data_IF_012745394449
#
_entry.id   IF_012745394449
#
_cell.length_a   1.000
_cell.length_b   1.000
_cell.length_c   1.000
_cell.angle_alpha   90.00
_cell.angle_beta   90.00
_cell.angle_gamma   90.00
#
_symmetry.space_group_name_H-M   'P 1'
#
loop_
_entity.id
_entity.type
_entity.pdbx_description
1 polymer ?
#
# COMPACT_ATOMS: atom_id res chain seq x y z
N UNK A 1 10.44 19.53 -11.86
CA UNK A 1 9.59 19.26 -12.92
C UNK A 1 8.59 17.73 -12.58
N UNK A 2 7.13 18.03 -13.14
CA UNK A 2 6.37 16.69 -12.82
C UNK A 2 7.35 15.38 -13.87
N UNK A 3 7.43 14.61 -13.27
CA UNK A 3 8.03 13.33 -13.69
C UNK A 3 6.91 12.18 -13.54
N UNK A 4 7.08 11.11 -14.98
CA UNK A 4 6.53 9.62 -14.65
C UNK A 4 7.12 8.75 -14.84
N UNK A 5 7.20 7.38 -13.70
CA UNK A 5 8.23 6.41 -13.57
C UNK A 5 7.73 5.45 -15.12
N UNK A 6 9.05 4.56 -15.28
CA UNK A 6 9.39 3.90 -16.34
C UNK A 6 9.87 2.46 -15.94
N UNK A 7 9.25 1.50 -15.42
CA UNK A 7 10.36 0.44 -14.58
C UNK A 7 10.66 -0.71 -15.83
N UNK A 8 11.99 -0.70 -16.24
CA UNK A 8 12.55 -1.98 -16.58
C UNK A 8 13.04 -2.48 -16.01
N UNK A 9 12.86 -4.30 -16.45
CA UNK A 9 13.26 -5.47 -16.15
C UNK A 9 15.05 -5.54 -15.84
N UNK A 10 15.66 -4.59 -15.94
CA UNK A 10 17.45 -4.83 -15.15
C UNK A 10 17.14 -4.33 -14.01
N UNK A 11 15.62 -3.90 -13.34
CA UNK A 11 16.18 -3.41 -12.00
C UNK A 11 16.24 -2.03 -11.97
N UNK A 12 16.05 -1.11 -12.87
CA UNK A 12 15.78 0.17 -13.42
C UNK A 12 14.74 0.92 -13.44
N UNK A 13 14.37 2.21 -12.75
CA UNK A 13 13.45 2.60 -13.31
C UNK A 13 14.08 4.21 -13.61
N UNK A 14 13.87 4.60 -14.73
CA UNK A 14 13.78 6.04 -15.15
C UNK A 14 12.32 6.76 -15.13
N UNK A 15 12.73 8.34 -14.83
CA UNK A 15 11.52 9.58 -14.72
C UNK A 15 11.64 9.95 -15.66
N UNK A 16 10.28 9.97 -16.49
CA UNK A 16 10.39 10.58 -17.76
C UNK A 16 9.87 11.77 -17.63
N UNK A 17 10.26 12.95 -17.99
CA UNK A 17 9.51 14.52 -17.45
C UNK A 17 8.63 14.44 -18.09
N UNK A 18 7.34 14.79 -17.62
CA UNK A 18 6.02 15.66 -18.59
C UNK A 18 6.58 17.11 -18.93
N UNK A 19 7.18 17.38 -19.56
CA UNK A 19 7.06 18.65 -20.26
C UNK A 19 7.04 19.11 -21.89
N UNK A 20 5.64 20.19 -21.94
CA UNK A 20 5.44 20.56 -23.36
C UNK A 20 6.95 20.69 -24.26
N UNK A 21 6.67 20.40 -25.52
CA UNK A 21 7.36 20.70 -26.53
C UNK A 21 8.25 19.34 -26.41
N UNK A 22 8.70 18.28 -25.87
CA UNK A 22 9.29 17.46 -25.49
C UNK A 22 8.61 16.27 -25.64
N UNK A 23 9.43 15.37 -27.19
CA UNK A 23 9.26 14.07 -27.77
C UNK A 23 7.30 14.02 -27.81
N UNK A 24 6.70 13.34 -27.66
CA UNK A 24 5.20 13.59 -28.03
C UNK A 24 4.30 14.48 -27.28
N UNK A 25 4.66 15.43 -26.59
CA UNK A 25 3.89 16.36 -25.50
C UNK A 25 3.94 17.19 -26.32
N UNK A 26 3.12 17.56 -27.66
CA UNK A 26 3.00 18.96 -28.58
C UNK A 26 1.67 18.76 -28.98
N UNK A 27 1.81 19.78 -30.10
CA UNK A 27 0.57 20.38 -30.34
C UNK A 27 -0.36 19.44 -31.13
N UNK A 28 0.65 18.45 -32.12
CA UNK A 28 0.10 16.81 -33.02
C UNK A 28 -0.31 16.03 -32.17
N UNK A 29 0.12 16.10 -30.95
CA UNK A 29 -0.95 15.08 -29.95
C UNK A 29 -1.62 15.84 -28.67
N UNK A 30 -2.24 16.62 -29.12
CA UNK A 30 -3.17 17.65 -28.46
C UNK A 30 -3.03 17.67 -27.31
N UNK A 31 -1.78 18.27 -26.99
CA UNK A 31 -1.06 19.42 -25.98
C UNK A 31 -1.07 20.84 -26.88
N UNK A 32 -1.32 21.82 -25.97
CA UNK A 32 -1.65 22.82 -26.46
C UNK A 32 -0.51 23.80 -25.83
N UNK A 33 -0.28 23.49 -24.56
CA UNK A 33 0.55 23.67 -23.40
C UNK A 33 1.16 22.99 -22.35
N UNK A 34 2.01 23.63 -21.45
CA UNK A 34 2.54 22.60 -20.32
C UNK A 34 0.99 22.96 -19.19
N UNK A 35 0.05 23.33 -19.54
CA UNK A 35 -0.95 23.52 -18.54
C UNK A 35 -1.72 22.18 -19.05
N UNK A 36 -2.15 21.72 -20.23
CA UNK A 36 -2.88 21.11 -20.48
C UNK A 36 -1.84 19.04 -20.56
N UNK A 37 -0.97 19.31 -20.49
CA UNK A 37 0.46 18.72 -20.17
C UNK A 37 -0.63 18.05 -18.46
N UNK A 38 -0.47 19.06 -17.85
CA UNK A 38 -0.09 18.95 -16.10
C UNK A 38 -1.91 18.38 -15.89
N UNK A 39 -3.06 18.72 -16.73
CA UNK A 39 -4.07 18.02 -16.85
C UNK A 39 -4.74 17.26 -16.92
N UNK A 40 -4.35 16.96 -18.08
CA UNK A 40 -4.28 15.55 -18.50
C UNK A 40 -2.92 14.48 -18.59
N UNK A 41 -1.72 14.52 -17.81
CA UNK A 41 -1.23 14.46 -16.84
C UNK A 41 -0.78 12.78 -17.57
N UNK A 42 -2.42 11.88 -17.48
CA UNK A 42 -2.26 10.45 -17.19
C UNK A 42 -2.48 10.15 -18.83
N UNK A 43 -2.84 11.20 -19.81
CA UNK A 43 -2.81 10.94 -21.22
C UNK A 43 -1.37 10.99 -21.90
N UNK A 44 -0.62 12.10 -21.12
CA UNK A 44 0.31 12.54 -21.49
C UNK A 44 1.93 11.18 -21.01
N UNK A 45 1.40 10.88 -20.01
CA UNK A 45 2.28 9.51 -19.50
C UNK A 45 2.41 8.55 -19.98
N UNK A 46 0.90 8.11 -20.70
CA UNK A 46 0.94 7.03 -21.74
C UNK A 46 1.38 7.34 -23.00
N UNK A 47 1.42 8.13 -23.58
CA UNK A 47 2.21 8.70 -24.82
C UNK A 47 3.91 8.76 -24.61
N UNK A 48 4.18 8.68 -23.23
CA UNK A 48 5.71 8.60 -22.88
C UNK A 48 6.06 7.43 -22.64
N UNK A 49 5.21 6.23 -22.82
CA UNK A 49 5.26 5.19 -22.49
C UNK A 49 5.91 4.37 -21.10
N UNK A 50 5.03 5.46 -19.91
CA UNK A 50 5.44 5.26 -18.38
C UNK A 50 4.78 3.56 -18.39
N UNK A 51 4.84 3.10 -17.44
CA UNK A 51 4.70 1.43 -16.75
C UNK A 51 3.08 1.62 -15.93
N UNK A 52 2.44 1.14 -16.80
CA UNK A 52 0.94 0.65 -16.23
C UNK A 52 1.29 -0.07 -14.88
N UNK A 53 1.18 0.90 -13.62
CA UNK A 53 1.15 -0.52 -12.24
C UNK A 53 0.05 -0.92 -11.52
N UNK A 54 0.33 -2.10 -10.81
CA UNK A 54 -0.78 -2.49 -9.98
C UNK A 54 -1.12 -1.67 -9.07
N UNK A 55 -2.32 -0.36 -9.39
CA UNK A 55 -2.93 0.43 -8.27
C UNK A 55 -2.22 0.69 -7.25
N UNK A 56 -1.19 1.90 -7.46
CA UNK A 56 -0.36 2.68 -6.61
C UNK A 56 -0.94 3.08 -5.63
N UNK A 57 -0.85 3.35 -4.50
CA UNK A 57 -1.60 3.40 -3.35
C UNK A 57 -1.03 4.86 -2.76
N UNK A 58 -0.13 4.16 -1.43
CA UNK A 58 0.43 5.70 -0.91
C UNK A 58 2.26 5.18 -1.62
N UNK A 59 3.12 6.19 -1.21
CA UNK A 59 4.67 6.31 -1.70
C UNK A 59 5.13 6.75 -0.05
N UNK A 60 6.08 6.09 0.42
CA UNK A 60 6.43 6.33 1.62
C UNK A 60 8.19 6.35 1.58
N UNK A 61 8.69 7.87 1.76
CA UNK A 61 10.23 7.84 1.59
C UNK A 61 10.90 7.55 3.17
N UNK A 62 11.45 6.87 3.09
CA UNK A 62 12.34 6.28 4.28
C UNK A 62 13.66 6.57 4.52
N UNK A 63 13.51 8.00 5.64
CA UNK A 63 14.37 9.05 5.96
C UNK A 63 15.75 8.40 6.87
N UNK A 64 15.68 7.11 6.93
CA UNK A 64 16.97 6.32 7.95
C UNK A 64 17.69 5.83 6.76
N UNK A 65 17.27 5.35 5.77
CA UNK A 65 17.55 4.32 4.75
C UNK A 65 17.81 5.16 3.25
N UNK A 66 17.24 6.29 3.38
CA UNK A 66 17.48 7.08 1.42
C UNK A 66 16.58 6.63 0.40
N UNK A 67 15.48 5.22 0.97
CA UNK A 67 14.79 4.41 -0.02
C UNK A 67 13.61 4.99 0.19
N UNK A 68 12.80 4.59 -1.11
CA UNK A 68 11.18 5.00 -0.73
C UNK A 68 10.34 3.36 -1.39
N UNK A 69 9.42 3.68 -0.49
CA UNK A 69 8.17 2.51 -0.69
C UNK A 69 7.65 2.54 -1.25
N UNK A 70 6.86 2.02 -2.43
CA UNK A 70 5.41 2.39 -3.26
C UNK A 70 4.73 0.81 -2.90
N UNK A 71 3.13 1.29 -2.31
CA UNK A 71 2.42 0.34 -1.68
C UNK A 71 1.52 -0.03 -3.20
N UNK A 72 1.56 -1.17 -3.69
CA UNK A 72 0.92 -1.43 -4.70
C UNK A 72 -0.45 -2.79 -4.50
N UNK A 73 -1.61 -2.05 -3.90
CA UNK A 73 -2.51 -2.80 -3.39
C UNK A 73 -3.40 -3.95 -3.87
N UNK A 74 -3.67 -3.54 -5.25
CA UNK A 74 -4.18 -5.34 -6.00
C UNK A 74 -4.29 -4.59 -7.41
N UNK A 75 -4.44 -5.39 -8.48
CA UNK A 75 -4.91 -5.40 -9.52
C UNK A 75 -5.63 -6.77 -10.19
N UNK A 76 -6.72 -6.86 -10.21
CA UNK A 76 -7.53 -7.88 -10.47
C UNK A 76 -7.78 -8.45 -11.67
N UNK A 77 -7.64 -6.90 -12.83
CA UNK A 77 -7.76 -6.84 -14.02
C UNK A 77 -6.64 -7.23 -14.71
N UNK A 78 -5.33 -7.38 -14.36
CA UNK A 78 -3.71 -7.71 -15.16
C UNK A 78 -3.87 -9.34 -15.67
N UNK A 79 -3.99 -9.04 -17.14
CA UNK A 79 -4.13 -9.89 -18.04
C UNK A 79 -2.46 -10.13 -18.10
N UNK A 80 -2.86 -11.91 -18.57
CA UNK A 80 -1.23 -12.55 -18.34
C UNK A 80 -0.37 -11.86 -19.59
N UNK A 81 -1.10 -11.10 -20.48
CA UNK A 81 -0.24 -10.24 -21.70
C UNK A 81 0.58 -8.72 -20.98
N UNK A 82 -0.25 -8.75 -20.01
CA UNK A 82 0.24 -7.30 -19.16
C UNK A 82 1.67 -7.98 -18.29
N UNK A 83 1.83 -8.81 -17.78
CA UNK A 83 2.34 -9.33 -16.83
C UNK A 83 3.78 -8.84 -17.36
N UNK A 84 4.43 -8.03 -16.13
CA UNK A 84 6.22 -7.80 -16.49
C UNK A 84 6.80 -7.64 -15.08
N UNK A 85 8.09 -7.29 -15.36
CA UNK A 85 8.70 -7.47 -13.94
C UNK A 85 8.35 -6.84 -12.98
N UNK A 86 7.84 -5.94 -12.79
CA UNK A 86 7.08 -4.59 -11.77
C UNK A 86 5.69 -5.28 -11.40
N UNK A 87 5.38 -5.88 -11.93
CA UNK A 87 3.44 -6.27 -12.18
C UNK A 87 3.75 -7.58 -12.65
N UNK A 88 4.17 -8.70 -11.23
CA UNK A 88 4.58 -10.09 -11.70
C UNK A 88 3.19 -11.16 -11.66
N UNK A 89 2.11 -10.77 -11.49
CA UNK A 89 0.89 -11.62 -11.51
C UNK A 89 -0.41 -11.09 -11.93
N UNK A 90 -0.37 -11.96 -12.78
CA UNK A 90 -2.08 -11.90 -13.67
C UNK A 90 -3.03 -12.16 -12.62
N UNK A 91 -4.34 -11.27 -12.83
CA UNK A 91 -5.52 -11.48 -11.70
C UNK A 91 -4.70 -11.28 -10.40
N UNK A 92 -3.82 -9.70 -10.15
CA UNK A 92 -3.32 -9.76 -8.74
C UNK A 92 -4.18 -9.29 -7.99
N UNK A 93 -4.81 -10.39 -6.59
CA UNK A 93 -5.49 -9.94 -6.02
C UNK A 93 -4.99 -9.40 -4.35
N UNK A 94 -3.76 -9.75 -4.17
CA UNK A 94 -2.80 -9.30 -3.06
C UNK A 94 -1.85 -8.33 -2.74
N UNK A 95 -1.52 -7.92 -3.93
CA UNK A 95 -0.86 -6.73 -4.04
C UNK A 95 0.73 -7.11 -3.61
N UNK A 96 1.41 -6.09 -3.95
CA UNK A 96 3.28 -5.76 -3.31
C UNK A 96 3.68 -5.09 -3.17
N UNK A 97 4.74 -4.62 -2.35
CA UNK A 97 5.31 -3.18 -2.56
C UNK A 97 6.65 -2.96 -2.96
N UNK A 98 7.01 -2.01 -3.40
CA UNK A 98 8.06 -1.90 -4.45
C UNK A 98 8.93 -1.37 -3.45
N UNK A 99 10.66 -1.30 -3.63
CA UNK A 99 11.43 -0.08 -2.96
C UNK A 99 12.13 0.02 -4.02
N UNK A 100 12.56 1.48 -4.03
CA UNK A 100 13.23 2.30 -4.98
C UNK A 100 14.50 3.18 -4.27
N UNK A 101 15.76 2.66 -5.05
CA UNK A 101 16.85 3.71 -4.26
C UNK A 101 17.69 4.16 -5.52
N UNK A 102 17.79 5.76 -4.79
CA UNK A 102 18.19 6.77 -5.56
C UNK A 102 19.70 6.28 -5.70
N UNK A 103 20.27 6.62 -6.96
CA UNK A 103 21.83 6.22 -7.72
C UNK A 103 22.52 7.44 -6.45
N UNK A 104 23.38 6.70 -6.02
CA UNK A 104 24.35 7.71 -5.04
C UNK A 104 23.53 8.69 -3.96
N UNK A 105 21.92 7.90 -3.41
CA UNK A 105 21.00 8.28 -2.72
C UNK A 105 20.82 9.85 -2.68
N UNK A 106 21.02 10.23 -4.01
CA UNK A 106 20.48 11.68 -4.56
C UNK A 106 19.18 11.31 -5.59
N UNK A 107 17.91 12.19 -4.66
CA UNK A 107 16.70 12.14 -5.20
C UNK A 107 16.10 12.67 -6.06
N UNK A 108 17.17 13.57 -6.88
CA UNK A 108 16.96 14.49 -8.05
C UNK A 108 17.68 13.39 -9.42
N UNK A 109 18.21 12.21 -9.12
CA UNK A 109 18.89 11.98 -9.96
C UNK A 109 17.33 11.35 -11.03
N UNK A 110 17.93 11.10 -12.32
CA UNK A 110 16.78 10.82 -13.41
C UNK A 110 16.85 9.32 -13.24
N UNK A 111 17.24 8.62 -12.39
CA UNK A 111 16.97 7.17 -12.78
C UNK A 111 17.37 6.32 -11.55
N UNK A 112 16.28 5.37 -10.62
CA UNK A 112 16.78 5.11 -9.34
C UNK A 112 16.70 3.16 -9.50
N UNK A 113 17.62 2.52 -8.76
CA UNK A 113 17.42 1.05 -8.59
C UNK A 113 15.92 0.53 -8.06
N UNK A 114 15.83 -0.45 -8.59
CA UNK A 114 13.95 -0.82 -8.00
C UNK A 114 14.41 -2.48 -7.86
N UNK A 115 13.66 -2.79 -6.61
CA UNK A 115 13.50 -4.35 -6.44
C UNK A 115 11.65 -4.43 -5.90
N UNK A 116 11.22 -5.51 -6.04
CA UNK A 116 10.07 -5.98 -5.17
C UNK A 116 10.90 -6.34 -3.65
N UNK A 117 10.16 -5.52 -2.72
CA UNK A 117 10.44 -6.00 -1.83
C UNK A 117 10.01 -6.99 -0.82
N UNK A 118 8.47 -6.94 -0.93
CA UNK A 118 7.53 -8.01 -0.71
C UNK A 118 6.28 -8.30 -1.76
N UNK A 119 6.49 -9.35 -1.86
CA UNK A 119 5.09 -10.37 -2.67
C UNK A 119 3.83 -10.51 -2.03
N UNK A 120 2.78 -9.77 -1.93
CA UNK A 120 1.87 -10.29 -0.82
C UNK A 120 0.76 -11.36 -0.85
N UNK A 121 0.37 -12.36 0.21
CA UNK A 121 -0.32 -13.16 0.45
C UNK A 121 0.06 -14.50 1.04
N UNK A 122 -1.10 -15.34 1.15
CA UNK A 122 -0.35 -16.50 2.33
C UNK A 122 0.78 -17.33 1.28
N UNK A 123 1.72 -17.86 2.28
CA UNK A 123 2.97 -18.49 1.55
C UNK A 123 2.98 -19.66 1.72
N UNK A 124 1.98 -20.44 1.96
CA UNK A 124 1.21 -21.42 2.71
C UNK A 124 1.05 -22.36 1.04
N UNK A 125 0.30 -21.50 0.37
CA UNK A 125 -0.25 -21.62 -1.17
C UNK A 125 0.53 -21.01 -1.87
N UNK A 126 1.30 -22.49 -2.84
CA UNK A 126 2.53 -22.12 -3.52
C UNK A 126 2.12 -20.82 -4.95
N UNK A 127 0.95 -21.51 -5.39
CA UNK A 127 0.13 -20.27 -6.31
C UNK A 127 0.54 -19.09 -6.28
N UNK A 128 -0.18 -18.17 -5.15
CA UNK A 128 -0.06 -17.43 -4.51
C UNK A 128 0.70 -16.76 -4.79
N UNK A 129 2.61 -17.09 -4.71
CA UNK A 129 3.68 -17.06 -4.92
C UNK A 129 4.32 -15.76 -4.02
N UNK A 130 3.80 -15.58 -3.13
CA UNK A 130 4.34 -14.66 -1.59
C UNK A 130 5.75 -14.82 -1.75
N UNK A 131 6.43 -13.97 -1.37
CA UNK A 131 7.33 -13.75 -1.28
C UNK A 131 7.97 -12.79 0.76
N UNK A 132 8.16 -13.35 1.57
CA UNK A 132 8.63 -12.98 2.58
C UNK A 132 10.07 -13.79 3.53
N UNK A 133 10.14 -12.83 4.53
CA UNK A 133 11.08 -13.88 5.26
C UNK A 133 10.55 -15.07 5.69
N UNK A 134 11.28 -15.96 6.03
CA UNK A 134 10.97 -17.38 6.76
C UNK A 134 10.62 -17.52 7.83
N UNK A 135 11.04 -15.94 8.79
CA UNK A 135 10.61 -16.00 10.13
C UNK A 135 9.03 -14.95 10.43
N UNK A 136 8.41 -14.90 9.27
CA UNK A 136 7.09 -14.64 9.26
C UNK A 136 6.27 -15.41 9.16
N UNK A 137 5.81 -15.02 10.87
CA UNK A 137 4.88 -16.23 11.03
C UNK A 137 3.31 -16.55 10.21
N UNK A 138 2.58 -17.42 10.53
CA UNK A 138 1.44 -17.47 10.13
C UNK A 138 0.35 -16.63 10.13
N UNK A 139 0.37 -15.41 11.07
CA UNK A 139 -0.25 -14.43 11.16
C UNK A 139 0.18 -13.30 10.88
N UNK A 140 1.92 -13.40 10.32
CA UNK A 140 2.61 -11.96 10.54
C UNK A 140 2.28 -11.53 8.87
N UNK A 141 2.06 -12.39 7.81
CA UNK A 141 1.70 -11.75 6.18
C UNK A 141 0.30 -11.12 6.23
N UNK A 142 0.48 -10.41 5.01
CA UNK A 142 -0.49 -9.56 4.69
C UNK A 142 -1.01 -9.59 3.08
N UNK A 143 -2.19 -8.69 3.24
CA UNK A 143 -2.21 -8.54 1.37
C UNK A 143 -3.03 -7.06 1.49
N UNK A 144 -2.96 -6.38 0.08
CA UNK A 144 -3.18 -5.14 -0.18
C UNK A 144 -2.94 -4.40 0.25
N UNK A 145 -1.73 -3.68 0.55
CA UNK A 145 -0.56 -2.96 0.72
C UNK A 145 -1.83 -1.85 0.73
N UNK A 146 -1.95 -0.74 1.43
CA UNK A 146 -2.46 0.71 1.15
C UNK A 146 -1.49 1.85 1.35
N UNK A 147 -1.54 2.26 2.98
CA UNK A 147 -0.59 3.39 3.45
C UNK A 147 0.03 2.79 4.59
N UNK A 148 1.20 4.03 4.64
CA UNK A 148 2.36 3.17 4.99
C UNK A 148 3.05 4.12 6.03
N UNK A 149 3.95 4.06 7.21
CA UNK A 149 4.54 5.25 7.91
C UNK A 149 5.76 4.54 7.94
N UNK A 150 7.09 5.37 8.23
CA UNK A 150 8.55 4.78 8.64
C UNK A 150 8.83 5.05 10.00
N UNK A 151 8.99 4.01 10.80
CA UNK A 151 9.44 4.39 12.08
C UNK A 151 10.73 4.88 12.52
N UNK A 152 11.36 5.57 13.68
CA UNK A 152 12.46 5.99 13.77
C UNK A 152 13.76 4.78 13.68
N UNK A 153 13.32 3.77 13.83
CA UNK A 153 14.78 2.63 13.38
C UNK A 153 14.14 1.99 11.40
N UNK A 154 13.64 2.86 10.71
CA UNK A 154 13.59 3.15 9.53
C UNK A 154 12.63 1.59 9.20
N UNK A 155 12.27 1.08 9.79
CA UNK A 155 10.92 0.38 9.75
C UNK A 155 9.44 0.46 8.84
N UNK A 156 9.16 -0.13 8.15
CA UNK A 156 7.72 0.18 7.06
C UNK A 156 6.84 -0.65 7.82
N UNK A 157 5.97 0.39 8.50
CA UNK A 157 4.46 0.24 9.25
C UNK A 157 3.46 0.62 7.70
N UNK A 158 2.73 -1.15 7.76
CA UNK A 158 1.83 -1.12 6.24
C UNK A 158 0.58 -1.01 7.02
N UNK A 159 -0.65 -0.10 6.31
CA UNK A 159 -1.90 -0.43 6.31
C UNK A 159 -2.39 -1.22 5.19
N UNK A 160 -3.27 -1.99 5.65
CA UNK A 160 -3.85 -3.00 4.64
C UNK A 160 -5.32 -2.53 4.30
N UNK A 161 -5.69 -2.38 2.85
CA UNK A 161 -7.58 -2.35 2.80
C UNK A 161 -8.10 -3.31 1.40
N UNK A 162 -8.59 -4.58 2.01
CA UNK A 162 -8.76 -5.76 0.93
C UNK A 162 -9.82 -5.17 0.48
N UNK A 163 -10.31 -4.44 0.44
CA UNK A 163 -12.40 -4.26 0.15
C UNK A 163 -13.11 -5.17 0.48
N UNK A 164 -14.28 -4.95 0.01
CA UNK A 164 -15.19 -6.06 -0.10
C UNK A 164 -15.35 -7.21 0.17
N UNK A 165 -14.17 -7.49 -0.90
CA UNK A 165 -13.65 -9.56 -0.92
C UNK A 165 -12.83 -9.99 0.00
N UNK A 166 -12.63 -8.98 1.43
CA UNK A 166 -11.67 -9.58 2.58
C UNK A 166 -12.00 -10.88 3.28
N UNK A 167 -13.24 -11.37 3.23
CA UNK A 167 -13.88 -12.11 3.66
C UNK A 167 -13.43 -13.45 2.77
N UNK A 168 -13.45 -13.87 1.32
CA UNK A 168 -13.39 -14.31 -0.18
C UNK A 168 -11.52 -14.46 -0.01
N UNK A 169 -10.67 -13.31 0.11
CA UNK A 169 -9.50 -13.44 -0.68
C UNK A 169 -8.69 -13.76 0.89
N UNK A 170 -8.83 -13.83 2.15
CA UNK A 170 -7.95 -13.83 3.07
C UNK A 170 -9.01 -14.70 4.17
N UNK A 171 -10.17 -14.23 4.81
CA UNK A 171 -11.23 -13.84 5.71
C UNK A 171 -10.43 -13.06 7.01
N UNK A 172 -9.74 -12.49 6.54
CA UNK A 172 -8.69 -11.68 7.97
C UNK A 172 -9.05 -10.44 7.75
N UNK A 173 -9.47 -9.63 9.17
CA UNK A 173 -9.65 -7.94 9.14
C UNK A 173 -8.69 -7.49 8.70
N UNK A 174 -8.69 -6.75 8.36
CA UNK A 174 -7.61 -5.50 8.02
C UNK A 174 -6.56 -4.88 9.24
N UNK A 175 -5.66 -4.07 8.85
CA UNK A 175 -4.72 -3.75 10.13
C UNK A 175 -3.55 -3.24 10.03
N UNK A 176 -2.45 -3.50 10.70
CA UNK A 176 -1.04 -2.84 10.54
C UNK A 176 -0.36 -3.47 11.08
N UNK A 177 1.04 -3.46 10.18
CA UNK A 177 1.68 -4.59 10.14
C UNK A 177 3.19 -3.93 9.68
N UNK A 178 4.19 -4.26 11.14
CA UNK A 178 5.37 -3.93 11.04
C UNK A 178 6.02 -4.77 10.12
N UNK A 179 6.94 -4.29 9.20
CA UNK A 179 7.67 -4.75 7.97
C UNK A 179 9.42 -4.50 8.10
N UNK A 180 9.73 -5.42 8.34
CA UNK A 180 11.29 -4.92 8.62
C UNK A 180 12.11 -5.43 6.80
N UNK A 181 12.79 -4.26 6.61
CA UNK A 181 13.47 -3.63 5.25
C UNK A 181 14.82 -3.75 5.24
N UNK A 182 15.28 -3.60 5.98
CA UNK A 182 17.03 -4.11 6.20
C UNK A 182 17.62 -5.04 7.23
N UNK A 183 18.84 -6.13 6.85
CA UNK A 183 19.36 -6.78 7.17
C UNK A 183 18.62 -8.22 7.31
N UNK A 184 19.15 -8.95 8.43
CA UNK A 184 18.63 -10.50 8.47
C UNK A 184 17.48 -10.57 8.36
N UNK A 185 16.76 -9.76 9.21
CA UNK A 185 14.98 -9.93 9.02
C UNK A 185 14.21 -9.12 7.80
N UNK A 186 15.14 -8.82 7.09
CA UNK A 186 14.20 -7.71 5.85
C UNK A 186 13.36 -8.97 5.72
N UNK A 187 12.40 -8.44 5.46
CA UNK A 187 11.23 -9.19 4.68
C UNK A 187 10.31 -9.55 6.07
N UNK A 188 10.45 -9.74 7.17
CA UNK A 188 9.88 -9.95 8.24
C UNK A 188 8.56 -9.36 8.75
N UNK A 189 7.82 -9.47 8.68
CA UNK A 189 6.27 -9.15 8.75
C UNK A 189 5.75 -9.40 9.98
N UNK A 190 4.85 -8.73 10.78
CA UNK A 190 4.71 -8.55 11.81
C UNK A 190 3.27 -8.07 12.01
N UNK A 191 2.20 -8.59 12.47
CA UNK A 191 0.86 -7.98 12.40
C UNK A 191 0.89 -7.25 14.05
N UNK A 192 0.28 -5.70 14.21
CA UNK A 192 0.37 -5.04 15.38
C UNK A 192 -0.75 -4.49 15.92
N UNK A 193 -1.69 -4.72 14.91
CA UNK A 193 -2.93 -3.88 15.13
C UNK A 193 -4.01 -4.65 14.16
N UNK A 194 -5.66 -4.95 14.52
CA UNK A 194 -6.59 -5.87 13.46
C UNK A 194 -7.75 -4.39 13.90
N UNK A 195 -7.92 -4.30 12.40
CA UNK A 195 -9.32 -3.78 12.35
C UNK A 195 -10.97 -4.46 13.07
N UNK A 196 -11.72 -3.56 13.53
CA UNK A 196 -12.95 -4.06 13.28
C UNK A 196 -13.41 -4.73 12.00
N UNK A 197 -14.59 -5.35 11.94
CA UNK A 197 -14.84 -6.19 10.88
C UNK A 197 -15.75 -5.11 9.61
N UNK A 198 -14.98 -5.40 8.64
CA UNK A 198 -15.26 -3.85 7.68
C UNK A 198 -14.86 -2.84 7.52
N UNK A 199 -13.77 -2.35 8.66
CA UNK A 199 -13.08 -1.34 8.47
C UNK A 199 -12.04 -1.86 8.02
N UNK A 200 -11.21 -1.31 7.18
CA UNK A 200 -9.80 -0.91 6.51
C UNK A 200 -8.97 0.13 7.60
N UNK A 201 -7.51 -0.14 7.83
CA UNK A 201 -6.85 0.75 8.39
C UNK A 201 -5.81 1.80 7.35
N UNK A 202 -6.03 2.99 8.07
CA UNK A 202 -5.80 4.32 7.23
C UNK A 202 -4.79 5.13 7.95
N UNK A 203 -3.71 6.25 7.93
CA UNK A 203 -2.59 6.71 7.78
C UNK A 203 -2.11 6.30 9.13
N UNK A 204 -1.10 5.37 8.97
CA UNK A 204 -0.63 5.38 10.65
C UNK A 204 0.21 6.95 10.60
N UNK A 205 0.91 7.18 11.93
CA UNK A 205 1.82 8.60 11.81
C UNK A 205 2.49 8.25 13.11
N UNK A 206 3.97 8.06 13.32
CA UNK A 206 4.29 8.11 14.63
C UNK A 206 4.65 9.44 15.27
N UNK A 207 4.71 10.29 16.22
CA UNK A 207 4.97 11.14 16.89
C UNK A 207 6.40 11.21 16.93
N UNK A 208 7.13 12.17 16.67
CA UNK A 208 8.38 12.75 16.67
C UNK A 208 9.06 11.75 17.84
N UNK A 209 8.81 11.87 19.34
CA UNK A 209 9.37 10.68 20.36
C UNK A 209 9.64 9.12 20.31
N UNK A 210 8.36 9.17 19.05
CA UNK A 210 7.76 7.53 18.84
C UNK A 210 7.22 7.11 19.84
N UNK A 211 6.96 7.36 21.48
CA UNK A 211 5.96 6.84 22.09
C UNK A 211 4.96 6.82 21.48
N UNK A 212 3.85 7.44 20.78
CA UNK A 212 2.88 7.02 20.05
C UNK A 212 2.30 7.14 18.76
N UNK A 213 1.82 5.89 18.82
CA UNK A 213 0.81 5.99 17.02
C UNK A 213 0.32 6.33 17.00
N UNK A 214 -0.49 6.72 16.26
CA UNK A 214 -2.09 7.06 15.50
C UNK A 214 -2.51 6.45 14.08
N UNK A 215 -3.34 5.62 14.63
CA UNK A 215 -3.96 5.04 13.70
C UNK A 215 -5.55 5.30 13.36
N UNK A 216 -6.09 5.37 12.66
CA UNK A 216 -7.08 5.91 11.33
C UNK A 216 -8.23 4.54 10.97
N UNK A 217 -9.15 4.06 12.18
CA UNK A 217 -9.65 2.73 11.11
C UNK A 217 -10.70 3.78 10.51
N UNK A 218 -10.68 3.78 9.38
CA UNK A 218 -12.11 3.59 8.42
C UNK A 218 -13.60 2.74 8.02
N UNK A 219 -14.28 3.42 7.87
CA UNK A 219 -15.64 2.96 7.84
C UNK A 219 -15.93 1.34 8.65
N UNK A 220 -15.39 1.04 9.63
CA UNK A 220 -16.21 0.06 10.63
C UNK A 220 -17.77 -0.23 10.09
N UNK A 221 -17.59 -1.89 9.81
CA UNK A 221 -18.94 -2.15 9.45
C UNK A 221 -19.44 -2.09 8.14
N UNK A 222 -18.70 -1.49 7.25
CA UNK A 222 -18.97 -1.37 5.91
C UNK A 222 -18.58 -2.73 5.08
N UNK A 223 -16.82 -2.91 4.93
CA UNK A 223 -17.14 -3.95 3.73
C UNK A 223 -17.28 -5.32 4.05
N UNK A 224 -17.44 -5.73 3.14
CA UNK A 224 -18.27 -7.69 2.94
C UNK A 224 -18.55 -8.60 4.01
N UNK A 225 -19.26 -7.05 4.95
CA UNK A 225 -20.08 -7.84 5.97
C UNK A 225 -21.14 -8.46 5.93
N UNK A 226 -21.35 -8.80 4.80
CA UNK A 226 -22.12 -9.77 4.33
C UNK A 226 -22.35 -10.90 4.33
N UNK A 227 -20.48 -11.31 4.31
CA UNK A 227 -20.26 -12.08 4.24
C UNK A 227 -19.57 -12.96 5.61
N UNK A 228 -19.80 -11.26 6.85
CA UNK A 228 -18.68 -12.28 7.70
C UNK A 228 -19.77 -12.99 8.77
N UNK A 229 -19.13 -14.58 9.25
CA UNK A 229 -19.84 -14.96 10.37
C UNK A 229 -20.58 -14.87 11.23
N UNK A 230 -21.73 -14.89 11.34
CA UNK A 230 -22.46 -14.26 12.50
C UNK A 230 -23.13 -13.03 12.53
N UNK A 231 -22.73 -12.40 11.29
CA UNK A 231 -23.47 -11.55 10.76
C UNK A 231 -24.66 -11.43 9.44
N UNK A 232 -23.93 -12.31 8.22
CA UNK A 232 -24.66 -12.58 7.15
C UNK A 232 -25.44 -11.78 6.23
N UNK A 233 -25.49 -10.38 6.36
CA UNK A 233 -26.40 -9.36 5.60
C UNK A 233 -25.56 -8.29 5.71
N UNK A 234 -26.47 -7.21 5.04
CA UNK A 234 -26.31 -5.73 4.39
C UNK A 234 -25.75 -5.03 6.16
N UNK A 235 -24.90 -4.83 6.49
CA UNK A 235 -24.53 -3.55 7.65
C UNK A 235 -25.33 -2.64 6.99
N UNK A 236 -26.28 -1.92 7.99
CA UNK A 236 -27.04 -0.98 7.73
C UNK A 236 -27.01 -0.01 9.38
N UNK A 237 -27.64 0.99 9.43
CA UNK A 237 -27.17 2.09 10.64
C UNK A 237 -28.40 1.60 12.00
N UNK A 238 -29.35 1.19 11.27
CA UNK A 238 -30.09 0.25 12.35
C UNK A 238 -29.37 -1.26 12.79
N UNK A 239 -29.13 -1.96 11.98
CA UNK A 239 -28.40 -3.21 12.61
C UNK A 239 -27.15 -3.31 11.75
N UNK A 240 -25.71 -2.69 12.34
CA UNK A 240 -24.63 -3.14 11.89
C UNK A 240 -23.87 -4.14 12.18
N UNK A 241 -22.73 -4.48 11.09
CA UNK A 241 -21.82 -5.56 11.51
C UNK A 241 -21.41 -5.49 13.16
N UNK A 242 -20.86 -3.87 13.06
CA UNK A 242 -20.39 -3.25 14.45
C UNK A 242 -20.87 -2.13 15.20
N UNK A 243 -19.94 -1.67 16.39
CA UNK A 243 -20.74 -0.59 16.71
C UNK A 243 -19.52 -0.31 17.60
N UNK A 244 -18.53 -0.39 16.60
CA UNK A 244 -16.91 0.48 17.11
C UNK A 244 -17.04 1.88 17.35
N UNK A 245 -16.49 2.93 17.88
CA UNK A 245 -15.37 2.62 18.73
C UNK A 245 -16.47 2.15 20.45
N UNK A 246 -17.70 2.65 20.27
CA UNK A 246 -18.20 2.64 22.11
C UNK A 246 -19.08 1.74 22.45
N UNK A 247 -18.94 0.24 21.11
CA UNK A 247 -19.71 -0.65 21.38
C UNK A 247 -21.27 -0.69 22.03
N UNK A 248 -21.76 1.10 22.04
CA UNK A 248 -23.49 1.27 22.37
C UNK A 248 -24.36 0.55 21.32
N UNK A 249 -25.11 0.04 22.16
CA UNK A 249 -26.44 -0.57 21.05
C UNK A 249 -27.13 0.64 20.79
N UNK A 250 -27.09 1.74 20.84
CA UNK A 250 -27.57 2.90 20.81
C UNK A 250 -27.06 3.88 19.30
N UNK A 251 -25.44 3.72 19.11
CA UNK A 251 -24.82 4.67 18.29
C UNK A 251 -24.67 3.77 17.23
N UNK A 252 -24.29 4.10 16.06
CA UNK A 252 -23.97 3.73 14.84
C UNK A 252 -22.09 3.52 14.93
N UNK A 253 -21.63 2.44 14.13
CA UNK A 253 -20.28 2.39 14.22
C UNK A 253 -19.54 3.84 13.48
N UNK A 254 -18.59 4.01 14.31
CA UNK A 254 -18.00 5.56 13.71
C UNK A 254 -16.73 5.07 13.08
N UNK A 255 -16.00 5.77 12.58
CA UNK A 255 -14.43 5.94 12.14
C UNK A 255 -14.06 6.76 13.14
N UNK A 256 -12.57 6.54 13.35
CA UNK A 256 -12.10 6.76 14.61
C UNK A 256 -10.30 6.86 14.14
N UNK A 257 -9.92 7.77 14.92
CA UNK A 257 -8.55 7.90 15.15
C UNK A 257 -7.91 7.44 16.70
N UNK A 258 -7.22 6.22 16.77
CA UNK A 258 -6.65 6.09 17.72
C UNK A 258 -5.47 6.20 17.84
N UNK A 259 -5.15 7.13 19.25
CA UNK A 259 -3.63 7.25 20.09
C UNK A 259 -2.88 5.50 20.88
N UNK A 260 -2.05 5.23 19.83
CA UNK A 260 -1.59 4.02 20.53
C UNK A 260 -0.18 4.35 21.51
N UNK A 261 0.15 3.98 23.03
CA UNK A 261 0.84 3.98 23.44
C UNK A 261 1.15 2.95 24.87
N UNK A 262 2.17 2.78 24.83
CA UNK A 262 2.89 1.62 25.59
C UNK A 262 2.47 1.48 26.69
N UNK A 263 2.08 0.38 27.62
CA UNK A 263 1.77 1.07 29.43
C UNK A 263 3.27 0.82 29.68
N UNK A 264 3.13 1.86 30.62
CA UNK A 264 4.70 2.24 31.59
C UNK A 264 5.21 3.42 30.17
N UNK A 265 4.49 3.61 29.37
CA UNK A 265 5.64 4.80 28.34
C UNK A 265 6.58 3.99 27.71
N UNK A 266 7.45 5.09 26.77
CA UNK A 266 8.45 4.73 26.17
C UNK A 266 7.75 3.97 24.55
N UNK A 267 9.04 3.89 23.47
CA UNK A 267 8.58 3.94 22.40
C UNK A 267 7.82 2.84 22.12
N UNK A 268 6.73 2.94 20.98
CA UNK A 268 6.45 1.74 20.69
C UNK A 268 6.54 0.71 19.35
N UNK A 269 8.11 1.26 19.30
CA UNK A 269 9.23 0.58 18.04
C UNK A 269 10.50 0.82 18.14
#
# INVERSE_FOLDING_TARGET
TLSVAKFGADGRVTWLPLTYGVGPLTAENGFASQAEVLIDARLAATLLGATRMDRPEDVQPNPVTGKVYVNLTYNEKRSPAEVDAANPRAGNEFGHIIELRPDAGDHAADAFGWEILVRCGDSSIAEVGALWNPETSANGWFTCPDNSAVDGQGRLWVATDQGEHWGEKTARADGLYALETEGARRRTAKLFFRCPVGAEMCGPYFTPDQETLFLAVQHPGCDGTDKFKGFERASTFADPATRWPDFDQNMPPRPSVLAITKVGGGKIA
#
